data_IF_457231109223
#
_entry.id   IF_457231109223
#
_cell.length_a   1.000
_cell.length_b   1.000
_cell.length_c   1.000
_cell.angle_alpha   90.00
_cell.angle_beta   90.00
_cell.angle_gamma   90.00
#
_symmetry.space_group_name_H-M   'P 1'
#
loop_
_entity.id
_entity.type
_entity.pdbx_description
1 polymer ?
#
# COMPACT_ATOMS: atom_id res chain seq x y z
N UNK A 1 3.63 -12.04 -8.98
CA UNK A 1 2.79 -11.21 -9.91
C UNK A 1 2.40 -12.42 -10.22
N UNK A 2 1.09 -12.22 -10.10
CA UNK A 2 -0.34 -13.54 -11.12
C UNK A 2 0.08 -13.44 -12.07
N UNK A 3 -0.26 -14.49 -13.50
CA UNK A 3 0.59 -14.78 -14.66
C UNK A 3 -1.30 -13.53 -15.40
N UNK A 4 -2.28 -13.33 -14.58
CA UNK A 4 -3.30 -12.67 -15.20
C UNK A 4 -4.63 -12.02 -14.00
N UNK A 5 -4.77 -11.02 -14.08
CA UNK A 5 -5.71 -10.40 -13.41
C UNK A 5 -7.24 -10.95 -13.51
N UNK A 6 -7.23 -11.87 -13.78
CA UNK A 6 -8.62 -12.83 -13.75
C UNK A 6 -8.97 -13.52 -12.33
N UNK A 7 -10.55 -13.34 -12.21
CA UNK A 7 -10.72 -14.46 -11.08
C UNK A 7 -10.10 -16.01 -10.53
N UNK A 8 -9.49 -16.70 -11.25
CA UNK A 8 -9.72 -17.59 -11.64
C UNK A 8 -8.10 -17.74 -11.28
N UNK A 9 -6.96 -16.53 -11.47
CA UNK A 9 -5.69 -16.85 -11.02
C UNK A 9 -5.79 -16.05 -9.64
N UNK A 10 -6.83 -15.40 -9.49
CA UNK A 10 -7.12 -14.43 -7.99
C UNK A 10 -7.64 -15.76 -7.20
N UNK A 11 -8.73 -16.76 -7.38
CA UNK A 11 -9.10 -18.03 -6.74
C UNK A 11 -7.82 -18.43 -6.55
N UNK A 12 -7.10 -18.79 -7.23
CA UNK A 12 -5.72 -20.09 -7.14
C UNK A 12 -4.60 -19.81 -5.94
N UNK A 13 -4.41 -18.21 -6.27
CA UNK A 13 -3.50 -17.72 -5.29
C UNK A 13 -4.16 -17.94 -4.06
N UNK A 14 -5.15 -17.60 -3.68
CA UNK A 14 -5.98 -17.08 -2.55
C UNK A 14 -5.64 -18.69 -1.79
N UNK A 15 -6.33 -19.79 -2.88
CA UNK A 15 -6.02 -20.83 -2.00
C UNK A 15 -4.20 -21.55 -1.47
N UNK A 16 -3.51 -20.64 -1.73
CA UNK A 16 -1.96 -20.54 -1.40
C UNK A 16 -2.08 -20.44 -0.02
N UNK A 17 -2.88 -19.53 0.75
CA UNK A 17 -3.01 -18.95 2.33
C UNK A 17 -3.99 -19.57 2.78
N UNK A 18 -5.04 -20.20 2.31
CA UNK A 18 -5.87 -21.09 3.15
C UNK A 18 -6.02 -21.65 4.69
N UNK A 19 -4.46 -22.19 4.89
CA UNK A 19 -4.35 -22.36 6.32
C UNK A 19 -3.45 -21.34 7.08
N UNK A 20 -3.83 -20.11 6.90
CA UNK A 20 -3.56 -18.48 7.30
C UNK A 20 -4.62 -17.64 7.52
N UNK A 21 -4.68 -17.08 8.71
CA UNK A 21 -5.76 -15.80 8.68
C UNK A 21 -5.27 -14.28 8.15
N UNK A 22 -5.82 -14.85 6.70
CA UNK A 22 -5.38 -13.26 5.56
C UNK A 22 -6.11 -13.68 4.72
N UNK A 23 -7.36 -13.09 5.14
CA UNK A 23 -8.99 -12.84 3.80
C UNK A 23 -8.06 -12.28 3.12
N UNK A 24 -8.51 -12.82 1.70
CA UNK A 24 -8.29 -12.35 0.69
C UNK A 24 -9.13 -12.49 -0.69
N UNK A 25 -9.83 -11.09 -0.96
CA UNK A 25 -11.11 -10.67 -1.69
C UNK A 25 -10.73 -10.01 -3.03
N UNK A 26 -11.00 -11.07 -4.34
CA UNK A 26 -10.70 -9.96 -5.73
C UNK A 26 -11.57 -9.43 -5.91
N UNK A 27 -11.18 -8.32 -6.35
CA UNK A 27 -11.91 -6.90 -7.12
C UNK A 27 -11.50 -6.92 -7.99
N UNK A 28 -12.05 -7.07 -9.11
CA UNK A 28 -12.16 -6.56 -10.74
C UNK A 28 -12.42 -5.82 -10.88
N UNK A 29 -13.39 -5.01 -10.35
CA UNK A 29 -13.08 -3.72 -10.98
C UNK A 29 -12.48 -2.92 -10.25
N UNK A 30 -11.82 -2.81 -9.46
CA UNK A 30 -10.39 -2.42 -8.81
C UNK A 30 -11.19 -1.03 -8.12
N UNK A 31 -12.05 -1.29 -7.42
CA UNK A 31 -13.11 -0.40 -6.50
C UNK A 31 -12.20 0.30 -5.47
N UNK A 32 -10.90 -1.01 -4.59
CA UNK A 32 -10.13 -0.34 -3.66
C UNK A 32 -9.14 0.40 -4.19
N UNK A 33 -8.76 -0.23 -5.35
CA UNK A 33 -7.23 0.69 -5.90
C UNK A 33 -7.69 1.98 -6.15
N UNK A 34 -9.12 2.28 -6.85
CA UNK A 34 -9.78 3.37 -6.97
C UNK A 34 -10.02 4.36 -5.59
N UNK A 35 -10.95 3.80 -4.55
CA UNK A 35 -10.96 4.75 -2.96
C UNK A 35 -9.34 4.46 -2.47
N UNK A 36 -8.58 4.35 -2.60
CA UNK A 36 -7.00 4.45 -1.98
C UNK A 36 -6.29 5.94 -3.17
N UNK A 37 -6.46 5.80 -4.33
CA UNK A 37 -6.05 6.77 -4.72
C UNK A 37 -6.93 8.03 -4.60
N UNK A 38 -8.12 7.84 -4.82
CA UNK A 38 -9.53 8.89 -4.21
C UNK A 38 -8.57 10.19 -2.79
N UNK A 39 -8.08 8.75 -1.58
CA UNK A 39 -7.88 9.10 -0.30
C UNK A 39 -6.22 10.10 -0.49
N UNK A 40 -5.53 9.90 -1.53
CA UNK A 40 -4.46 10.68 -2.07
C UNK A 40 -4.70 12.23 -3.06
N UNK A 41 -6.33 12.29 -3.02
CA UNK A 41 -6.61 13.47 -3.85
C UNK A 41 -6.38 13.03 -5.16
N UNK A 42 -6.18 12.13 -5.94
CA UNK A 42 -6.28 11.42 -7.06
C UNK A 42 -7.49 10.53 -7.68
N UNK A 43 -7.89 10.80 -8.83
CA UNK A 43 -8.46 9.76 -9.62
C UNK A 43 -8.50 9.62 -10.88
N UNK A 44 -6.66 9.89 -11.39
CA UNK A 44 -6.69 9.14 -12.79
C UNK A 44 -5.88 7.82 -12.94
N UNK A 45 -5.85 6.90 -11.72
CA UNK A 45 -5.47 5.55 -11.72
C UNK A 45 -5.82 4.71 -10.68
N UNK A 46 -6.56 4.02 -10.90
CA UNK A 46 -6.46 2.54 -9.32
C UNK A 46 -4.96 2.39 -9.09
N UNK A 47 -4.39 2.80 -8.01
CA UNK A 47 -3.06 2.35 -7.57
C UNK A 47 -3.25 0.87 -7.14
N UNK A 48 -2.12 0.44 -7.30
CA UNK A 48 -1.58 -1.07 -7.00
C UNK A 48 -0.33 -0.75 -6.36
N UNK A 49 -0.33 -2.50 -5.93
CA UNK A 49 0.94 -2.50 -4.94
C UNK A 49 1.50 -1.59 -4.18
N UNK A 50 -0.05 -1.57 -2.96
CA UNK A 50 -0.22 -0.51 -1.95
C UNK A 50 0.26 -1.12 -1.04
N UNK A 51 0.85 -0.60 0.03
CA UNK A 51 0.87 -1.52 1.81
C UNK A 51 0.45 -0.10 2.60
N UNK A 52 -0.83 -0.72 3.09
CA UNK A 52 -1.24 0.65 4.14
C UNK A 52 -1.45 0.31 5.32
N UNK A 53 -0.43 1.32 6.50
CA UNK A 53 -0.69 0.47 8.02
C UNK A 53 -1.55 1.36 8.95
N UNK A 54 -2.24 0.91 9.43
CA UNK A 54 -3.23 0.90 10.18
C UNK A 54 -2.88 0.94 11.59
N UNK A 55 -3.53 1.64 12.73
CA UNK A 55 -3.82 1.48 13.95
C UNK A 55 -4.85 0.15 14.67
N UNK A 56 -5.04 -0.41 15.74
CA UNK A 56 -5.77 -1.83 15.54
C UNK A 56 -7.30 -0.72 16.09
N UNK A 57 -7.56 0.41 15.91
CA UNK A 57 -8.38 1.02 16.06
C UNK A 57 -9.32 1.40 15.32
N UNK A 58 -8.68 1.58 14.01
CA UNK A 58 -8.89 2.27 12.78
C UNK A 58 -9.83 1.35 11.60
N UNK A 59 -10.86 1.86 11.83
CA UNK A 59 -12.32 1.34 10.99
C UNK A 59 -12.47 1.65 9.97
N UNK A 60 -12.68 1.02 8.67
CA UNK A 60 -13.15 1.03 7.42
C UNK A 60 -14.84 1.51 7.87
N UNK A 61 -15.29 2.86 7.77
CA UNK A 61 -17.18 3.13 6.86
C UNK A 61 -17.44 3.42 5.85
N UNK A 62 -18.26 3.74 5.32
CA UNK A 62 -19.24 4.27 4.38
C UNK A 62 -18.65 5.45 3.51
N UNK A 63 -17.96 6.40 4.91
CA UNK A 63 -17.68 7.37 4.38
C UNK A 63 -16.03 7.21 4.18
N UNK A 64 -15.38 6.13 3.74
CA UNK A 64 -14.22 5.97 3.17
C UNK A 64 -13.22 5.02 4.19
N UNK A 65 -12.11 5.15 3.74
CA UNK A 65 -10.92 4.37 3.98
C UNK A 65 -10.30 5.90 5.32
N UNK A 66 -9.95 5.29 6.65
CA UNK A 66 -9.40 5.99 7.33
C UNK A 66 -8.38 6.60 6.75
N UNK A 67 -7.22 8.09 7.34
CA UNK A 67 -5.73 8.20 7.09
C UNK A 67 -4.99 6.65 7.26
N UNK A 68 -4.19 6.50 7.04
CA UNK A 68 -3.23 5.36 7.17
C UNK A 68 -1.80 6.07 7.84
N UNK A 69 -1.56 5.71 9.12
CA UNK A 69 -0.08 6.43 9.57
C UNK A 69 1.00 6.33 8.84
N UNK A 70 0.88 5.12 7.54
CA UNK A 70 2.28 4.50 7.27
C UNK A 70 1.55 4.31 6.20
N UNK A 71 2.27 4.26 4.98
CA UNK A 71 2.03 3.79 3.68
C UNK A 71 3.46 3.72 2.98
N UNK A 72 3.41 2.73 1.99
CA UNK A 72 4.19 2.31 0.91
C UNK A 72 3.79 1.77 -0.57
N UNK A 73 4.42 2.25 -1.81
CA UNK A 73 3.60 1.63 -2.85
C UNK A 73 4.54 1.67 -4.29
N UNK A 74 4.72 1.19 -5.07
CA UNK A 74 5.44 1.53 -6.08
C UNK A 74 4.82 2.35 -7.02
N UNK A 75 5.69 3.44 -7.72
CA UNK A 75 5.16 4.42 -8.48
C UNK A 75 6.48 4.48 -9.28
N UNK A 76 5.89 4.87 -10.98
CA UNK A 76 7.03 5.63 -11.37
C UNK A 76 8.69 5.00 -11.29
N UNK A 77 8.82 3.79 -11.42
CA UNK A 77 9.95 3.29 -11.43
C UNK A 77 10.88 3.47 -10.29
N UNK A 78 9.82 3.90 -8.87
CA UNK A 78 10.71 3.91 -7.97
C UNK A 78 9.39 3.64 -6.68
N UNK A 79 9.62 3.57 -5.22
CA UNK A 79 8.81 3.14 -4.08
C UNK A 79 8.68 4.59 -3.93
N UNK A 80 7.51 4.80 -3.13
CA UNK A 80 7.23 5.93 -2.84
C UNK A 80 6.54 5.29 -1.53
N UNK A 81 6.54 6.64 -0.32
CA UNK A 81 5.92 6.44 0.71
C UNK A 81 4.93 7.82 1.48
N UNK A 82 4.02 7.84 2.06
CA UNK A 82 3.54 8.92 2.87
C UNK A 82 5.01 9.25 3.12
N UNK A 83 4.99 11.00 3.85
CA UNK A 83 5.69 11.63 4.48
C UNK A 83 6.48 11.06 6.19
N UNK A 84 7.35 10.66 6.25
CA UNK A 84 7.59 10.07 7.31
C UNK A 84 7.44 8.70 7.70
N UNK A 85 6.70 8.28 6.75
CA UNK A 85 6.59 6.63 6.90
C UNK A 85 8.03 5.70 6.46
N UNK A 86 9.22 6.44 5.90
CA UNK A 86 10.70 6.12 5.87
C UNK A 86 11.04 7.33 5.40
N UNK A 87 12.37 7.55 5.90
CA UNK A 87 13.16 8.95 5.17
C UNK A 87 13.80 8.38 3.65
N UNK A 88 13.86 9.89 3.10
CA UNK A 88 13.75 10.26 1.51
C UNK A 88 14.87 9.76 0.89
N UNK A 89 14.97 8.91 0.24
CA UNK A 89 15.86 8.06 -0.82
C UNK A 89 15.69 8.01 -2.35
N UNK A 90 16.43 8.53 -2.76
CA UNK A 90 16.49 9.18 -4.71
C UNK A 90 16.28 10.28 -4.58
N UNK A 91 15.81 10.67 -6.47
CA UNK A 91 15.18 11.83 -6.45
C UNK A 91 14.25 12.10 -6.43
N UNK A 92 14.22 12.86 -5.49
CA UNK A 92 12.58 13.17 -4.99
C UNK A 92 12.05 14.80 -6.15
N UNK A 93 12.66 14.99 -7.62
CA UNK A 93 12.50 15.85 -8.33
C UNK A 93 10.96 14.34 -9.48
N UNK A 94 11.39 13.03 -9.09
CA UNK A 94 10.03 12.05 -9.81
C UNK A 94 9.24 11.93 -8.80
N UNK A 95 8.77 12.61 -7.91
CA UNK A 95 7.52 12.59 -6.90
C UNK A 95 5.91 13.21 -7.82
N UNK A 96 5.19 11.95 -8.54
CA UNK A 96 3.97 12.84 -8.81
C UNK A 96 3.86 14.19 -8.42
N UNK A 97 3.09 15.06 -9.40
CA UNK A 97 2.46 16.65 -8.38
C UNK A 97 1.33 16.62 -7.90
N UNK A 98 0.40 15.46 -8.13
CA UNK A 98 -0.62 15.11 -6.46
C UNK A 98 0.22 14.70 -5.70
N UNK A 99 1.12 14.01 -5.61
CA UNK A 99 2.19 13.94 -4.63
C UNK A 99 2.98 14.66 -3.37
N UNK A 100 3.26 15.73 -4.12
CA UNK A 100 4.08 16.88 -3.85
C UNK A 100 3.61 17.12 -2.02
N UNK A 101 5.22 16.81 -1.41
CA UNK A 101 4.61 17.33 -0.01
C UNK A 101 3.80 16.46 0.77
N UNK A 102 3.00 15.74 0.25
CA UNK A 102 2.05 14.88 0.88
C UNK A 102 3.63 12.95 0.96
N UNK A 103 4.06 12.70 0.21
CA UNK A 103 5.10 11.62 -0.54
C UNK A 103 6.64 11.95 -0.73
N UNK A 104 7.64 10.67 -0.34
CA UNK A 104 8.43 11.01 -0.04
C UNK A 104 8.91 9.52 -1.39
N UNK A 105 10.42 9.94 -2.43
CA UNK A 105 10.68 8.67 -2.55
C UNK A 105 11.79 8.41 -1.86
N UNK A 106 11.31 6.64 -1.48
CA UNK A 106 11.85 6.20 -0.18
C UNK A 106 12.84 4.78 -0.74
N UNK A 107 12.74 4.50 -1.39
CA UNK A 107 13.89 3.36 -2.55
C UNK A 107 13.68 3.17 -4.08
N UNK A 108 13.84 2.31 -4.58
CA UNK A 108 13.95 1.33 -5.74
C UNK A 108 13.27 0.20 -5.48
N UNK A 109 12.08 -0.13 -6.47
CA UNK A 109 11.50 -0.90 -6.61
C UNK A 109 11.85 -2.89 -6.35
N UNK A 110 12.84 -3.11 -7.20
CA UNK A 110 13.93 -4.12 -5.96
C UNK A 110 13.93 -4.28 -4.06
N UNK A 111 13.85 -3.18 -3.88
CA UNK A 111 14.09 -2.66 -2.29
C UNK A 111 12.86 -3.14 -1.69
N UNK A 112 11.45 -3.39 -2.62
CA UNK A 112 10.12 -3.25 -1.94
C UNK A 112 10.23 -3.78 -1.05
N UNK A 113 10.45 -5.58 -0.74
CA UNK A 113 10.20 -6.36 0.37
C UNK A 113 11.35 -5.59 1.84
N UNK A 114 12.49 -5.16 1.51
CA UNK A 114 13.14 -5.14 2.47
C UNK A 114 12.13 -3.76 3.35
N UNK A 115 12.20 -2.55 2.18
CA UNK A 115 11.58 -1.12 3.09
C UNK A 115 10.22 -2.02 3.66
N UNK A 116 9.61 -2.93 2.97
CA UNK A 116 8.68 -3.05 3.43
C UNK A 116 8.39 -3.66 5.22
N UNK A 117 9.27 -4.28 5.35
CA UNK A 117 9.93 -5.01 6.51
C UNK A 117 10.11 -3.77 7.43
N UNK A 118 10.89 -3.12 7.05
CA UNK A 118 11.63 -2.09 7.53
C UNK A 118 10.26 -1.54 8.55
N UNK A 119 9.11 -0.99 7.50
CA UNK A 119 7.73 -0.73 8.45
C UNK A 119 7.27 -1.44 8.86
N UNK A 120 7.11 -2.54 8.98
CA UNK A 120 5.74 -3.85 9.31
C UNK A 120 6.06 -3.90 10.75
N UNK A 121 7.46 -4.38 10.58
CA UNK A 121 8.56 -5.06 12.17
C UNK A 121 8.06 -4.17 13.17
N UNK A 122 8.39 -2.54 13.61
CA UNK A 122 8.57 -2.11 13.95
C UNK A 122 7.03 -1.14 14.52
N UNK A 123 6.57 -0.95 13.60
CA UNK A 123 4.90 -0.80 13.57
C UNK A 123 4.29 -1.49 13.96
N UNK A 124 3.85 -3.26 13.92
CA UNK A 124 3.38 -4.01 14.81
C UNK A 124 4.11 -4.27 16.25
N UNK A 125 5.34 -3.80 16.18
CA UNK A 125 5.95 -3.92 17.76
C UNK A 125 5.56 -2.50 18.31
N UNK A 126 5.60 -1.59 18.04
CA UNK A 126 4.54 -0.41 18.63
C UNK A 126 2.95 -0.37 18.79
N UNK A 127 2.55 -1.67 18.37
CA UNK A 127 1.29 -2.01 19.12
C UNK A 127 1.18 -3.42 20.60
N UNK A 128 2.46 -3.83 20.15
CA UNK A 128 2.15 -5.09 21.18
C UNK A 128 2.35 -4.66 22.64
N UNK A 129 3.05 -3.73 22.55
CA UNK A 129 3.20 -3.29 24.03
C UNK A 129 2.09 -2.34 24.37
N UNK A 130 1.25 -2.01 23.95
CA UNK A 130 -0.09 -1.14 24.84
C UNK A 130 -1.25 -2.27 25.12
#
# INVERSE_FOLDING_TARGET
MLDSDDRAAADEMSGTYADVPVPQFWDGEKLLGWEVSRSFGTTERAAWDIYLFYPPDAEWTDAGLPPAEKMIAQARGGVIGLKGTLPPKGDQSNVPEWGKGMIDIVGQPEELAALLSEIAVPYVEGYRVR
#
